data_IF_783987470458
#
_entry.id   IF_783987470458
#
_cell.length_a   1.000
_cell.length_b   1.000
_cell.length_c   1.000
_cell.angle_alpha   90.00
_cell.angle_beta   90.00
_cell.angle_gamma   90.00
#
_symmetry.space_group_name_H-M   'P 1'
#
loop_
_entity.id
_entity.type
_entity.pdbx_description
1 polymer ?
#
# COMPACT_ATOMS: atom_id res chain seq x y z
N UNK A 1 0.75 -5.44 5.00
CA UNK A 1 2.11 -5.82 5.43
C UNK A 1 2.06 -7.59 5.05
N UNK A 2 3.57 -8.28 5.10
CA UNK A 2 3.39 -9.54 4.46
C UNK A 2 2.76 -10.42 5.47
N UNK A 3 2.81 -10.42 6.75
CA UNK A 3 2.70 -10.75 8.50
C UNK A 3 1.11 -10.70 8.13
N UNK A 4 0.35 -9.40 8.17
CA UNK A 4 -0.74 -10.02 7.95
C UNK A 4 -1.66 -10.63 6.51
N UNK A 5 -0.92 -10.38 5.56
CA UNK A 5 -1.16 -11.10 4.12
C UNK A 5 -1.07 -12.76 5.02
N UNK A 6 -0.13 -13.01 5.18
CA UNK A 6 0.46 -14.40 5.76
C UNK A 6 -0.87 -14.70 6.58
N UNK A 7 -1.12 -14.21 7.54
CA UNK A 7 -1.96 -14.75 8.42
C UNK A 7 -3.56 -14.88 8.02
N UNK A 8 -4.02 -13.96 7.06
CA UNK A 8 -4.88 -14.04 5.95
C UNK A 8 -5.23 -14.91 5.19
N UNK A 9 -4.00 -15.53 4.56
CA UNK A 9 -4.08 -16.40 3.35
C UNK A 9 -3.66 -17.79 4.34
N UNK A 10 -3.28 -17.80 5.55
CA UNK A 10 -3.50 -19.54 6.10
C UNK A 10 -5.17 -19.75 6.72
N UNK A 11 -5.52 -18.62 6.85
CA UNK A 11 -7.16 -18.55 7.28
C UNK A 11 -7.81 -18.80 6.21
N UNK A 12 -8.01 -18.04 4.95
CA UNK A 12 -8.45 -18.54 3.71
C UNK A 12 -8.33 -19.76 3.31
N UNK A 13 -6.89 -20.27 3.17
CA UNK A 13 -6.51 -21.65 3.05
C UNK A 13 -7.86 -22.46 3.58
N UNK A 14 -7.65 -22.55 5.21
CA UNK A 14 -8.65 -23.63 5.74
C UNK A 14 -9.58 -23.46 5.57
N UNK A 15 -10.65 -22.28 4.94
CA UNK A 15 -11.97 -22.33 4.67
C UNK A 15 -11.83 -22.50 3.43
N UNK A 16 -10.73 -22.97 2.56
CA UNK A 16 -10.92 -23.43 0.96
C UNK A 16 -11.07 -24.92 1.37
N UNK A 17 -10.28 -25.32 2.16
CA UNK A 17 -9.80 -27.00 2.18
C UNK A 17 -11.15 -26.95 2.75
N UNK A 18 -12.11 -26.73 3.84
CA UNK A 18 -13.39 -26.98 4.60
C UNK A 18 -14.92 -27.17 3.73
N UNK A 19 -14.47 -26.29 2.77
CA UNK A 19 -15.54 -25.66 1.91
C UNK A 19 -15.15 -26.85 0.45
N UNK A 20 -13.96 -27.41 -0.03
CA UNK A 20 -13.34 -27.99 -1.45
C UNK A 20 -13.22 -27.58 -1.68
N UNK A 21 -13.13 -26.01 -2.11
CA UNK A 21 -12.42 -25.11 -2.80
C UNK A 21 -10.86 -25.47 -3.02
N UNK A 22 -11.03 -25.35 -4.49
CA UNK A 22 -9.41 -25.27 -5.29
C UNK A 22 -8.20 -24.49 -5.35
N UNK A 23 -8.54 -23.24 -4.70
CA UNK A 23 -8.04 -22.23 -5.04
C UNK A 23 -8.70 -20.83 -4.48
N UNK A 24 -7.58 -20.15 -3.69
CA UNK A 24 -8.06 -18.86 -3.33
C UNK A 24 -7.23 -17.63 -4.11
N UNK A 25 -8.45 -17.19 -4.54
CA UNK A 25 -8.35 -15.93 -5.42
C UNK A 25 -8.24 -14.60 -4.60
N UNK A 26 -7.48 -13.41 -5.01
CA UNK A 26 -7.13 -11.99 -4.57
C UNK A 26 -7.30 -11.21 -5.94
N UNK A 27 -7.73 -9.66 -4.85
CA UNK A 27 -7.80 -8.61 -6.10
C UNK A 27 -7.05 -8.16 -6.65
N UNK A 28 -5.55 -8.53 -6.13
CA UNK A 28 -4.41 -7.73 -7.21
C UNK A 28 -4.44 -7.05 -8.40
N UNK A 29 -4.05 -6.40 -9.38
CA UNK A 29 -4.25 -6.15 -10.37
C UNK A 29 -2.93 -5.78 -10.76
N UNK A 30 -3.14 -4.96 -12.25
CA UNK A 30 -1.14 -4.53 -12.55
C UNK A 30 -0.68 -3.47 -12.14
N UNK A 31 -1.67 -2.59 -11.71
CA UNK A 31 -0.64 -1.42 -11.23
C UNK A 31 0.06 -1.66 -9.98
N UNK A 32 -0.78 -2.61 -8.92
CA UNK A 32 -0.03 -3.29 -8.16
C UNK A 32 1.48 -3.77 -8.29
N UNK A 33 1.75 -4.12 -9.20
CA UNK A 33 3.19 -4.48 -9.32
C UNK A 33 4.44 -3.35 -9.56
N UNK A 34 4.47 -2.00 -9.74
CA UNK A 34 4.83 -0.87 -9.73
C UNK A 34 5.35 -0.45 -8.18
N UNK A 35 4.55 -1.30 -6.84
CA UNK A 35 4.39 -0.52 -5.91
C UNK A 35 5.07 -1.55 -5.04
N UNK A 36 5.99 -1.71 -4.32
CA UNK A 36 6.54 -2.71 -2.87
C UNK A 36 5.96 -3.14 -2.31
N UNK A 37 5.45 -4.23 -2.22
CA UNK A 37 4.36 -4.71 -1.46
C UNK A 37 4.61 -5.90 -1.16
N UNK A 38 5.20 -6.26 0.27
CA UNK A 38 5.94 -7.08 1.04
C UNK A 38 4.85 -8.40 1.39
N UNK A 39 3.40 -7.85 1.16
CA UNK A 39 2.10 -9.07 1.24
C UNK A 39 2.05 -9.73 -0.16
N UNK A 40 2.56 -9.17 -1.60
CA UNK A 40 3.14 -10.29 -2.69
C UNK A 40 3.63 -11.20 -2.55
N UNK A 41 4.97 -11.17 -1.31
CA UNK A 41 5.72 -12.62 -1.20
C UNK A 41 4.47 -13.43 -0.24
N UNK A 42 3.57 -13.21 0.88
CA UNK A 42 2.72 -14.37 1.07
C UNK A 42 1.70 -14.86 0.51
N UNK A 43 1.31 -14.05 -0.96
CA UNK A 43 0.59 -14.17 -1.96
C UNK A 43 1.06 -15.79 -2.43
N UNK A 44 2.27 -15.45 -2.88
CA UNK A 44 2.78 -16.68 -3.83
C UNK A 44 3.39 -17.50 -3.18
N UNK A 45 3.19 -17.63 -1.45
CA UNK A 45 3.78 -18.81 -0.66
C UNK A 45 2.75 -19.81 -0.52
N UNK A 46 1.35 -18.96 -0.18
CA UNK A 46 0.18 -19.53 -0.14
C UNK A 46 -0.74 -20.34 -1.46
N UNK A 47 -0.05 -20.12 -2.53
CA UNK A 47 -0.63 -20.19 -3.93
C UNK A 47 -1.67 -19.66 -4.25
N UNK A 48 -1.86 -18.25 -3.43
CA UNK A 48 -3.20 -17.32 -3.73
C UNK A 48 -2.45 -16.61 -5.30
N UNK A 49 -4.45 -16.97 -6.08
CA UNK A 49 -4.30 -16.67 -7.80
C UNK A 49 -4.68 -14.85 -7.82
N UNK A 50 -4.32 -14.38 -8.57
CA UNK A 50 -4.70 -13.26 -8.67
C UNK A 50 -5.46 -12.58 -9.74
N UNK A 51 -6.78 -13.28 -10.40
CA UNK A 51 -7.01 -13.36 -12.25
C UNK A 51 -7.35 -12.25 -12.74
N UNK A 52 -7.59 -11.03 -11.65
CA UNK A 52 -7.37 -9.64 -12.59
C UNK A 52 -6.00 -9.16 -13.46
N UNK A 53 -5.22 -9.37 -11.86
CA UNK A 53 -3.49 -8.88 -12.53
C UNK A 53 -3.06 -9.95 -13.38
N UNK A 54 -3.55 -11.37 -13.93
CA UNK A 54 -3.11 -12.39 -14.52
C UNK A 54 -4.32 -11.93 -15.88
N UNK A 55 -5.28 -11.23 -16.08
CA UNK A 55 -5.70 -10.45 -17.24
C UNK A 55 -5.60 -9.20 -17.34
N UNK A 56 -4.28 -8.80 -16.98
CA UNK A 56 -3.86 -7.88 -17.28
C UNK A 56 -4.25 -6.77 -16.91
N UNK A 57 -5.58 -6.60 -16.14
CA UNK A 57 -6.26 -5.33 -15.62
C UNK A 57 -5.44 -4.92 -14.81
N UNK A 58 -5.97 -3.24 -15.64
CA UNK A 58 -5.64 -2.26 -14.52
C UNK A 58 -6.83 -1.80 -13.30
N UNK A 59 -6.68 -0.84 -12.69
CA UNK A 59 -7.44 -0.32 -12.09
C UNK A 59 -8.93 0.72 -12.56
N UNK A 60 -8.41 0.76 -13.61
CA UNK A 60 -9.44 1.72 -14.80
C UNK A 60 -10.42 0.98 -15.34
N UNK A 61 -9.88 -0.27 -15.57
CA UNK A 61 -10.44 -1.64 -16.43
C UNK A 61 -11.36 -1.92 -15.45
N UNK A 62 -11.04 -2.24 -14.27
CA UNK A 62 -11.68 -2.87 -13.09
C UNK A 62 -13.05 -1.89 -12.64
N UNK A 63 -12.46 -0.69 -12.60
CA UNK A 63 -13.91 0.35 -12.49
C UNK A 63 -14.77 0.61 -13.24
N UNK A 64 -14.21 0.16 -15.32
CA UNK A 64 -15.00 0.17 -15.89
C UNK A 64 -16.28 -1.32 -16.15
N UNK A 65 -15.25 -2.33 -15.96
CA UNK A 65 -16.34 -3.32 -15.95
C UNK A 65 -16.97 -3.00 -14.58
N UNK A 66 -16.69 -2.93 -13.42
CA UNK A 66 -17.52 -2.97 -12.14
C UNK A 66 -18.92 -2.33 -12.45
N UNK A 67 -18.59 -0.86 -12.94
CA UNK A 67 -19.64 0.13 -13.44
C UNK A 67 -20.87 -0.27 -14.11
N UNK A 68 -20.01 -0.82 -14.95
CA UNK A 68 -20.97 -2.01 -16.51
C UNK A 68 -21.94 -2.67 -15.61
N UNK A 69 -21.33 -3.63 -14.86
CA UNK A 69 -22.19 -4.42 -14.07
C UNK A 69 -23.38 -4.12 -12.97
N UNK A 70 -22.98 -2.48 -12.44
CA UNK A 70 -24.06 -1.82 -11.77
C UNK A 70 -23.56 -2.35 -10.16
N UNK A 71 -22.16 -2.53 -10.29
CA UNK A 71 -21.63 -2.79 -8.70
C UNK A 71 -21.79 -1.49 -7.85
N UNK A 72 -22.39 -1.37 -6.72
CA UNK A 72 -22.51 -0.24 -6.30
C UNK A 72 -20.78 0.30 -5.38
N UNK A 73 -19.81 -0.57 -5.41
CA UNK A 73 -18.60 -0.30 -5.19
C UNK A 73 -17.62 0.28 -6.05
N UNK A 74 -18.12 0.20 -6.96
CA UNK A 74 -17.34 0.42 -8.33
C UNK A 74 -16.10 1.59 -7.79
N UNK A 75 -16.48 2.92 -7.61
CA UNK A 75 -15.69 4.19 -7.04
C UNK A 75 -15.00 3.65 -5.72
N UNK A 76 -14.80 2.69 -4.54
CA UNK A 76 -14.33 2.65 -3.64
C UNK A 76 -12.72 3.49 -3.63
N UNK A 77 -12.63 4.07 -2.67
CA UNK A 77 -10.96 4.49 -2.32
C UNK A 77 -9.95 3.35 -2.07
N UNK A 78 -9.21 3.40 -2.31
CA UNK A 78 -7.97 2.54 -1.55
C UNK A 78 -7.56 2.51 -0.90
N UNK A 79 -7.65 1.88 0.65
CA UNK A 79 -7.77 1.25 1.93
C UNK A 79 -6.30 0.92 1.84
N UNK A 80 -5.14 2.10 2.55
CA UNK A 80 -4.04 1.49 3.09
C UNK A 80 -4.32 0.94 4.68
N UNK A 81 -3.93 -0.07 4.79
CA UNK A 81 -3.51 -0.46 6.26
C UNK A 81 -2.53 0.37 7.11
N UNK A 82 -2.89 0.45 8.59
CA UNK A 82 -1.89 1.27 9.29
C UNK A 82 -0.54 0.80 9.51
N UNK A 83 -0.64 -0.31 8.97
CA UNK A 83 1.20 -1.32 8.45
C UNK A 83 1.77 -0.34 8.03
N UNK A 84 1.19 0.33 6.94
CA UNK A 84 1.54 1.43 5.79
C UNK A 84 2.04 2.98 6.83
N UNK A 85 2.30 2.80 7.62
CA UNK A 85 3.06 4.02 8.46
C UNK A 85 4.05 3.71 9.21
N UNK A 86 4.43 2.19 9.42
CA UNK A 86 5.76 2.29 9.38
C UNK A 86 7.11 2.19 8.52
N UNK A 87 7.96 2.35 8.90
CA UNK A 87 9.54 2.00 8.21
C UNK A 87 9.39 0.12 7.81
N UNK A 88 10.02 0.30 6.60
CA UNK A 88 10.23 -1.33 6.17
C UNK A 88 11.16 -1.43 7.20
N UNK A 89 11.26 -2.84 7.55
CA UNK A 89 12.02 -3.61 9.03
C UNK A 89 11.87 -2.84 10.21
N UNK A 90 11.17 -2.32 10.39
CA UNK A 90 10.64 -2.09 12.30
C UNK A 90 9.52 -2.47 12.44
N UNK A 91 9.59 -2.98 14.09
CA UNK A 91 8.65 -3.99 14.34
C UNK A 91 7.69 -2.85 14.86
N UNK A 92 6.38 -3.81 13.98
CA UNK A 92 5.28 -3.28 14.25
C UNK A 92 4.63 -3.91 15.94
N UNK A 93 3.78 -3.16 16.49
CA UNK A 93 3.65 -3.79 17.89
C UNK A 93 1.29 -3.38 17.94
N UNK A 94 1.22 -3.92 18.82
CA UNK A 94 -0.34 -3.14 18.74
C UNK A 94 -0.03 -1.77 19.81
N UNK A 95 0.62 -1.31 20.51
CA UNK A 95 0.61 -0.21 20.88
C UNK A 95 1.26 0.69 19.88
N UNK A 96 1.75 0.37 19.55
CA UNK A 96 2.38 1.19 18.02
C UNK A 96 1.42 1.52 16.80
N UNK A 97 0.09 0.59 17.18
CA UNK A 97 -0.63 0.67 16.31
C UNK A 97 -2.13 1.18 16.37
N UNK A 98 -1.95 1.14 17.35
CA UNK A 98 -3.04 1.80 18.82
C UNK A 98 -2.54 3.44 18.49
N UNK A 99 -1.30 3.60 18.57
CA UNK A 99 -1.07 5.31 18.68
C UNK A 99 -1.48 6.01 17.54
N UNK A 100 -0.90 5.24 16.34
CA UNK A 100 -1.07 5.44 15.10
C UNK A 100 -2.48 5.66 14.52
N UNK A 101 -3.22 4.91 15.23
CA UNK A 101 -5.18 5.01 15.10
C UNK A 101 -5.23 6.33 15.33
N UNK A 102 -5.02 6.07 16.66
CA UNK A 102 -5.37 7.18 17.84
C UNK A 102 -4.55 8.73 16.89
N UNK A 103 -4.18 9.00 16.45
CA UNK A 103 -3.48 10.14 15.98
C UNK A 103 -3.93 10.28 14.64
N UNK A 104 -4.12 9.14 13.84
CA UNK A 104 -5.13 9.64 13.12
C UNK A 104 -6.70 9.83 13.01
N UNK A 105 -6.87 9.50 14.29
CA UNK A 105 -8.46 9.83 14.48
C UNK A 105 -8.71 11.02 15.34
N UNK A 106 -8.01 11.36 15.49
CA UNK A 106 -7.65 12.73 16.07
C UNK A 106 -7.83 14.11 15.29
N UNK A 107 -6.66 14.10 13.93
CA UNK A 107 -6.17 14.78 12.82
C UNK A 107 -7.79 14.72 12.09
N UNK A 108 -8.66 13.50 11.98
CA UNK A 108 -9.69 13.43 11.10
C UNK A 108 -10.58 14.29 12.09
N UNK A 109 -10.80 14.35 13.24
CA UNK A 109 -11.82 15.22 14.15
C UNK A 109 -10.99 17.19 13.68
N UNK A 110 -10.07 17.08 13.35
CA UNK A 110 -9.54 18.54 13.35
C UNK A 110 -9.93 19.16 11.74
N UNK A 111 -10.43 17.80 10.87
CA UNK A 111 -11.02 18.60 9.33
C UNK A 111 -10.20 18.05 8.20
N UNK A 112 -8.74 17.66 8.43
CA UNK A 112 -8.02 16.75 7.69
C UNK A 112 -8.60 15.87 7.10
N UNK A 113 -8.24 15.66 5.77
CA UNK A 113 -9.32 14.69 4.90
C UNK A 113 -8.56 13.40 4.58
N UNK A 114 -7.19 13.96 3.88
CA UNK A 114 -6.23 13.55 3.24
C UNK A 114 -4.55 13.75 3.53
N UNK A 115 -4.70 12.22 5.00
CA UNK A 115 -3.15 12.45 5.23
C UNK A 115 -2.82 11.05 5.55
N UNK A 116 -1.28 10.76 5.84
CA UNK A 116 -0.83 10.33 6.78
C UNK A 116 0.01 10.52 8.06
N UNK A 117 -0.10 9.32 9.16
CA UNK A 117 0.95 9.78 10.23
C UNK A 117 2.02 8.26 9.91
N UNK A 118 2.70 9.19 9.53
CA UNK A 118 4.04 7.97 9.23
C UNK A 118 4.99 7.76 10.71
N UNK A 119 5.26 6.85 11.13
CA UNK A 119 5.90 6.55 13.02
C UNK A 119 7.17 6.22 12.63
N UNK A 120 8.31 7.19 12.89
CA UNK A 120 9.53 7.18 12.93
C UNK A 120 10.37 7.38 14.06
N UNK A 121 9.95 5.85 14.72
CA UNK A 121 10.19 5.67 16.38
C UNK A 121 9.23 6.52 16.98
N UNK A 122 10.10 8.10 18.00
CA UNK A 122 8.70 8.95 18.82
C UNK A 122 8.56 9.78 17.76
N UNK A 123 8.87 10.39 16.57
CA UNK A 123 8.43 11.19 15.64
C UNK A 123 6.98 10.50 14.50
N UNK A 124 6.41 11.61 15.07
CA UNK A 124 5.07 11.78 13.62
C UNK A 124 5.86 12.73 12.80
N UNK A 125 6.17 11.85 11.80
CA UNK A 125 5.79 12.83 10.33
C UNK A 125 4.60 12.51 9.97
N UNK A 126 3.73 14.01 9.38
CA UNK A 126 2.35 13.72 9.07
C UNK A 126 2.67 14.12 7.33
N UNK A 127 2.43 13.38 6.30
CA UNK A 127 1.90 13.44 5.41
C UNK A 127 0.43 13.97 4.82
N UNK A 128 0.23 15.51 4.34
CA UNK A 128 -0.72 15.83 4.27
C UNK A 128 -1.23 16.40 2.87
N UNK A 129 -2.36 16.18 2.14
CA UNK A 129 -2.72 16.23 0.68
C UNK A 129 -1.71 17.74 0.39
N UNK A 130 -1.66 18.18 -0.97
CA UNK A 130 -0.52 19.14 -0.96
C UNK A 130 -1.37 20.70 -0.62
N UNK A 131 -2.63 20.41 -1.20
CA UNK A 131 -4.06 21.45 -0.85
C UNK A 131 -4.72 21.70 0.66
N UNK A 132 -4.10 20.84 1.29
CA UNK A 132 -4.16 20.69 2.45
C UNK A 132 -3.30 21.52 3.34
N UNK A 133 -1.72 21.24 3.13
CA UNK A 133 -0.68 21.48 3.74
C UNK A 133 -0.55 22.77 4.18
N UNK A 134 -1.26 23.79 3.66
CA UNK A 134 -1.27 25.44 4.71
C UNK A 134 -2.24 25.69 5.85
N UNK A 135 -3.07 24.65 5.29
CA UNK A 135 -4.43 24.83 6.41
C UNK A 135 -3.64 23.90 7.83
N UNK A 136 -3.19 22.33 7.59
CA UNK A 136 -2.49 22.16 8.27
C UNK A 136 -1.49 23.03 9.30
N UNK A 137 -0.56 23.50 8.61
CA UNK A 137 0.03 24.65 9.08
C UNK A 137 -0.32 25.88 10.13
N UNK A 138 -1.44 26.13 9.32
CA UNK A 138 -2.53 27.03 10.73
C UNK A 138 -2.98 26.69 11.77
N UNK A 139 -2.86 25.37 12.11
CA UNK A 139 -3.28 24.40 12.45
C UNK A 139 -2.29 23.67 13.25
N UNK A 140 -1.23 23.95 13.01
CA UNK A 140 -0.16 23.06 13.53
C UNK A 140 0.21 23.05 15.40
N UNK A 141 -0.40 23.61 15.81
CA UNK A 141 -0.69 24.12 17.22
C UNK A 141 -1.21 22.91 17.73
N UNK A 142 -2.90 22.70 17.60
CA UNK A 142 -3.63 21.79 17.62
C UNK A 142 -3.04 20.53 17.29
N UNK A 143 -2.46 19.85 15.79
CA UNK A 143 -1.88 19.02 15.29
C UNK A 143 -0.81 18.51 16.49
N UNK A 144 0.24 19.52 16.62
CA UNK A 144 1.22 19.00 17.86
C UNK A 144 0.69 18.61 18.87
N UNK A 145 -0.40 19.49 19.56
CA UNK A 145 -1.10 18.82 21.23
C UNK A 145 -1.74 16.94 20.35
N UNK A 146 -2.30 17.41 19.85
CA UNK A 146 -3.29 16.03 19.63
C UNK A 146 -2.35 14.92 18.73
N UNK A 147 -0.89 15.30 18.23
CA UNK A 147 0.20 14.11 18.04
C UNK A 147 0.86 13.73 18.98
N UNK A 148 1.38 14.88 20.14
CA UNK A 148 1.69 14.68 21.57
C UNK A 148 0.70 13.72 22.29
N UNK A 149 -0.39 13.87 22.54
CA UNK A 149 -1.07 13.25 23.31
C UNK A 149 -1.57 11.85 22.85
N UNK A 150 -1.29 11.74 21.30
CA UNK A 150 -1.49 10.14 21.09
C UNK A 150 -0.03 9.71 21.41
N UNK A 151 0.88 10.11 22.21
CA UNK A 151 2.60 9.89 22.32
C UNK A 151 3.59 9.58 21.63
N UNK A 152 3.30 10.76 20.44
CA UNK A 152 5.33 10.80 19.43
C UNK A 152 5.53 12.19 20.37
N UNK A 153 6.87 11.98 20.61
CA UNK A 153 7.66 13.23 21.29
C UNK A 153 8.31 14.43 20.26
N UNK A 154 8.32 13.78 19.15
CA UNK A 154 8.35 15.24 17.87
C UNK A 154 7.25 14.73 17.30
N UNK A 155 6.80 15.50 15.98
CA UNK A 155 5.92 16.24 15.05
C UNK A 155 6.61 16.85 14.14
N UNK A 156 6.52 16.22 13.12
CA UNK A 156 6.91 16.83 11.65
C UNK A 156 6.02 17.05 10.60
N UNK A 157 5.69 18.13 9.82
CA UNK A 157 5.16 17.94 8.30
C UNK A 157 6.34 17.51 7.50
N UNK A 158 5.80 16.83 6.67
CA UNK A 158 6.34 16.20 5.11
C UNK A 158 6.09 17.31 4.40
N UNK A 159 7.09 18.16 3.43
CA UNK A 159 7.30 19.28 3.10
C UNK A 159 6.43 18.47 1.49
N UNK A 160 7.00 17.52 1.03
CA UNK A 160 6.43 16.40 -0.21
C UNK A 160 4.86 16.45 -0.54
N UNK A 161 4.26 16.70 0.77
CA UNK A 161 3.18 15.60 1.38
C UNK A 161 2.68 14.65 0.82
N UNK A 162 0.96 14.26 1.09
CA UNK A 162 0.62 12.78 0.90
C UNK A 162 0.99 12.66 -0.80
N UNK A 163 1.86 11.35 -0.59
CA UNK A 163 2.33 11.18 -2.02
C UNK A 163 1.61 9.02 -1.66
N UNK A 164 1.48 8.14 -3.36
CA UNK A 164 1.24 6.94 -3.12
C UNK A 164 2.86 6.27 -3.22
N UNK A 165 3.03 5.15 -2.16
CA UNK A 165 4.16 4.56 -2.33
C UNK A 165 5.48 5.38 -1.58
N UNK A 166 5.05 6.49 -1.06
CA UNK A 166 6.62 7.41 -0.49
C UNK A 166 7.44 6.51 0.80
N UNK A 167 7.00 5.34 1.08
CA UNK A 167 7.61 4.78 1.82
C UNK A 167 8.77 3.84 0.90
N UNK A 168 8.24 3.40 -0.06
CA UNK A 168 9.62 3.05 -1.33
C UNK A 168 10.99 4.09 -1.72
N UNK A 169 10.54 4.98 -1.63
CA UNK A 169 11.98 6.19 -1.72
C UNK A 169 13.14 5.98 -0.68
N UNK A 170 12.61 5.18 0.44
CA UNK A 170 13.51 4.34 1.68
C UNK A 170 14.37 2.87 0.94
N UNK A 171 13.87 2.56 -0.01
CA UNK A 171 14.39 1.08 -0.91
C UNK A 171 15.70 1.59 -1.44
N UNK A 172 16.64 0.75 -1.24
CA UNK A 172 17.56 0.88 -2.44
C UNK A 172 17.13 0.39 -3.66
N UNK A 173 17.34 1.22 -4.41
CA UNK A 173 17.57 1.32 -6.17
C UNK A 173 17.97 -0.10 -6.60
N UNK A 174 17.38 -0.83 -7.43
CA UNK A 174 17.94 -1.89 -7.86
C UNK A 174 18.89 -1.53 -9.05
N UNK A 175 20.36 -1.88 -9.24
CA UNK A 175 21.46 -1.38 -10.12
C UNK A 175 20.60 -1.95 -11.65
N UNK A 176 20.96 -0.66 -12.34
CA UNK A 176 20.54 -0.56 -13.79
C UNK A 176 20.63 -1.95 -15.02
N UNK A 177 21.12 -2.76 -14.41
CA UNK A 177 21.86 -4.15 -14.90
C UNK A 177 20.44 -4.94 -14.95
N UNK A 178 19.53 -4.86 -14.48
CA UNK A 178 18.57 -5.50 -14.89
C UNK A 178 17.51 -5.05 -15.43
N UNK A 179 17.74 -4.23 -16.14
CA UNK A 179 16.24 -3.82 -16.68
C UNK A 179 16.38 -4.01 -18.39
N UNK A 180 17.44 -4.26 -19.00
CA UNK A 180 18.17 -4.94 -20.35
C UNK A 180 18.06 -6.32 -20.21
N UNK A 181 17.31 -7.38 -20.33
CA UNK A 181 17.09 -8.65 -20.95
C UNK A 181 16.10 -8.91 -21.45
N UNK A 182 15.64 -8.21 -22.33
CA UNK A 182 14.61 -8.37 -23.64
C UNK A 182 15.59 -8.85 -24.53
N UNK A 183 15.53 -9.91 -25.16
CA UNK A 183 16.38 -10.45 -25.76
C UNK A 183 16.67 -10.27 -27.46
N UNK A 184 17.35 -10.00 -28.07
CA UNK A 184 17.86 -10.21 -29.47
C UNK A 184 18.65 -11.71 -29.77
N UNK A 185 16.70 -12.15 -29.79
CA UNK A 185 16.99 -13.62 -30.69
C UNK A 185 17.11 -13.29 -32.04
N UNK A 186 18.21 -13.82 -32.45
CA UNK A 186 18.64 -14.01 -33.65
C UNK A 186 17.45 -14.38 -34.98
N UNK A 187 17.37 -13.23 -35.60
CA UNK A 187 16.93 -14.28 -37.07
C UNK A 187 17.90 -14.19 -38.26
N UNK A 188 17.82 -15.43 -38.54
CA UNK A 188 18.84 -15.98 -39.49
C UNK A 188 18.25 -17.17 -39.83
N UNK A 189 17.31 -17.43 -41.37
CA UNK A 189 18.16 -18.37 -42.08
C UNK A 189 17.90 -17.61 -43.29
N UNK A 190 19.48 -17.41 -44.13
CA UNK A 190 19.65 -17.26 -45.10
C UNK A 190 19.43 -18.26 -46.54
N UNK A 191 18.49 -18.53 -46.96
CA UNK A 191 18.51 -19.34 -48.25
C UNK A 191 20.12 -19.38 -49.14
N UNK A 192 20.05 -20.36 -49.98
CA UNK A 192 20.88 -20.44 -51.55
C UNK A 192 22.13 -21.28 -50.66
N UNK A 193 22.49 -22.74 -50.75
CA UNK A 193 22.86 -23.90 -52.07
C UNK A 193 22.95 -25.11 -51.42
#
# INVERSE_FOLDING_TARGET
CYYCKGELFSLLARVADVNGLSVVADGSNVDDTADFRPGSRAKSEYGVVSPLQDAGMTKDDIRTVARELGLPNWNKPAMACLASRFPYGEAITEESLARVAHAESALLGLGLNQFRVRAHGDVARLEVAPHEQEQAWRMRESISSSLRAAGFTWVAQDLDGYRMGALNEALPTPPDHLASADGSASESPGSDQ
#
